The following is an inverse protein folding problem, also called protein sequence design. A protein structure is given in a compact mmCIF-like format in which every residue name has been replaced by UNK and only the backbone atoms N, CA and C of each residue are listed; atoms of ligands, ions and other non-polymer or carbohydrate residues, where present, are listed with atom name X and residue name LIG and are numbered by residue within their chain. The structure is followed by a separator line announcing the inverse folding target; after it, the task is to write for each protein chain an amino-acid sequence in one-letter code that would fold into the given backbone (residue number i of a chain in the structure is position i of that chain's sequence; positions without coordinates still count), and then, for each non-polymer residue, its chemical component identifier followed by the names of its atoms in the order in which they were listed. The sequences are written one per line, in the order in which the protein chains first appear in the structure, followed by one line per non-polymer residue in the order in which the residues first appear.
data_IF_539276104946
#
_entry.id   IF_539276104946
#
_cell.length_a   1.000
_cell.length_b   1.000
_cell.length_c   1.000
_cell.angle_alpha   90.00
_cell.angle_beta   90.00
_cell.angle_gamma   90.00
#
_symmetry.space_group_name_H-M   'P 1'
#
loop_
_entity.id
_entity.type
_entity.pdbx_description
1 polymer ?
#
# COMPACT_ATOMS: atom_id res chain seq x y z
N UNK A 1 1.54 -43.12 -25.19
CA UNK A 1 0.22 -42.19 -24.08
C UNK A 1 1.23 -41.34 -23.14
N UNK A 2 1.31 -40.20 -23.60
CA UNK A 2 1.93 -38.91 -22.97
C UNK A 2 1.38 -38.95 -21.40
N UNK A 3 2.05 -38.20 -20.42
CA UNK A 3 2.40 -38.59 -19.04
C UNK A 3 2.17 -37.15 -18.69
N UNK A 4 0.81 -36.67 -17.58
CA UNK A 4 0.47 -35.72 -17.10
C UNK A 4 1.33 -35.06 -15.85
N UNK A 5 2.41 -34.67 -15.83
CA UNK A 5 3.15 -34.09 -14.74
C UNK A 5 2.63 -32.60 -14.10
N UNK A 6 2.76 -32.43 -13.15
CA UNK A 6 2.04 -30.96 -12.13
C UNK A 6 3.13 -31.01 -11.31
N UNK A 7 4.02 -29.79 -12.43
CA UNK A 7 5.26 -29.28 -11.44
C UNK A 7 4.64 -27.91 -11.03
N UNK A 8 4.40 -27.73 -9.85
CA UNK A 8 4.56 -26.32 -9.47
C UNK A 8 5.91 -25.41 -9.27
N UNK A 9 6.12 -24.55 -10.37
CA UNK A 9 7.10 -23.45 -10.58
C UNK A 9 6.87 -22.09 -10.11
N UNK A 10 7.35 -22.01 -9.09
CA UNK A 10 7.08 -20.27 -8.83
C UNK A 10 8.36 -19.81 -9.41
N UNK A 11 8.09 -18.50 -10.24
CA UNK A 11 9.49 -17.94 -11.90
C UNK A 11 9.04 -16.25 -10.90
N UNK A 12 10.07 -15.97 -10.41
CA UNK A 12 10.50 -14.26 -9.89
C UNK A 12 10.75 -13.71 -11.44
N UNK A 13 10.18 -12.85 -11.80
CA UNK A 13 10.31 -11.75 -13.14
C UNK A 13 11.37 -10.64 -12.69
N UNK A 14 12.54 -10.56 -13.03
CA UNK A 14 13.15 -9.06 -13.18
C UNK A 14 12.50 -8.45 -14.50
N UNK A 15 11.98 -7.21 -14.33
CA UNK A 15 12.02 -6.28 -15.18
C UNK A 15 13.05 -5.04 -15.16
N UNK A 16 13.53 -5.38 -16.00
CA UNK A 16 14.67 -4.42 -16.75
C UNK A 16 14.29 -3.35 -16.89
N UNK A 17 14.38 -2.23 -16.41
CA UNK A 17 13.66 -1.04 -17.05
C UNK A 17 14.64 -0.53 -18.18
N UNK A 18 14.72 -0.08 -18.99
CA UNK A 18 15.86 0.75 -19.77
C UNK A 18 15.45 1.98 -19.79
N UNK A 19 16.83 2.72 -18.95
CA UNK A 19 16.82 3.99 -19.07
C UNK A 19 16.60 5.03 -19.81
N UNK A 20 15.44 5.89 -19.88
CA UNK A 20 14.78 7.09 -20.62
C UNK A 20 16.03 8.00 -19.72
N UNK A 21 16.27 9.00 -20.89
CA UNK A 21 16.55 10.13 -20.64
C UNK A 21 15.97 10.84 -19.90
N UNK A 22 16.42 10.94 -18.46
CA UNK A 22 15.49 12.09 -17.23
C UNK A 22 15.56 13.33 -18.13
N UNK A 23 14.58 13.82 -18.10
CA UNK A 23 13.97 15.42 -18.38
C UNK A 23 13.42 15.78 -17.04
N UNK A 24 13.44 14.95 -15.54
CA UNK A 24 13.08 15.63 -14.72
C UNK A 24 13.06 16.51 -14.48
N UNK A 25 12.34 17.56 -13.90
CA UNK A 25 12.77 18.98 -12.97
C UNK A 25 12.83 18.10 -11.52
N UNK A 26 14.09 18.47 -11.06
CA UNK A 26 14.37 17.93 -9.75
C UNK A 26 13.49 18.94 -9.04
N UNK A 27 12.90 18.53 -7.60
CA UNK A 27 12.70 19.61 -6.65
C UNK A 27 13.84 20.45 -6.22
N UNK A 28 14.76 20.24 -6.58
CA UNK A 28 16.04 21.04 -6.53
C UNK A 28 15.79 22.55 -7.25
N UNK A 29 15.58 22.34 -8.42
CA UNK A 29 15.33 23.66 -9.00
C UNK A 29 14.21 24.59 -8.74
N UNK A 30 13.28 23.76 -7.79
CA UNK A 30 11.78 24.83 -7.61
C UNK A 30 12.87 25.39 -6.18
N UNK A 31 13.82 24.96 -5.65
CA UNK A 31 14.34 25.53 -4.05
C UNK A 31 14.82 26.64 -3.96
N UNK A 32 15.86 26.69 -5.12
CA UNK A 32 17.07 27.92 -5.42
C UNK A 32 16.87 29.06 -5.23
N UNK A 33 15.83 29.69 -5.21
CA UNK A 33 15.28 31.47 -4.97
C UNK A 33 14.76 31.49 -4.40
N UNK A 34 14.76 30.63 -2.97
CA UNK A 34 13.20 31.03 -2.07
C UNK A 34 13.58 30.93 -0.57
N UNK A 35 14.67 30.51 0.06
CA UNK A 35 14.91 30.62 1.56
C UNK A 35 15.91 30.65 2.24
N UNK A 36 15.97 31.75 3.38
CA UNK A 36 16.62 32.18 4.27
C UNK A 36 16.04 30.49 5.59
N UNK A 37 16.78 30.04 6.44
CA UNK A 37 16.14 28.81 7.19
C UNK A 37 15.19 28.97 8.50
N UNK A 38 13.81 28.38 7.67
CA UNK A 38 13.09 27.77 8.42
C UNK A 38 13.14 25.95 9.34
N UNK A 39 13.18 26.99 10.70
CA UNK A 39 12.77 25.34 11.42
C UNK A 39 11.57 24.74 11.62
N UNK A 40 11.04 24.85 11.01
CA UNK A 40 9.23 23.99 11.18
C UNK A 40 9.13 22.45 10.98
N UNK A 41 8.28 21.91 11.74
CA UNK A 41 7.75 20.55 11.50
C UNK A 41 6.76 20.32 10.54
N UNK A 42 7.13 19.54 9.61
CA UNK A 42 6.23 19.76 8.18
C UNK A 42 5.05 19.75 7.91
N UNK A 43 4.38 18.58 9.06
CA UNK A 43 2.59 18.97 9.49
C UNK A 43 2.35 20.70 10.27
N UNK A 44 3.39 21.29 10.32
CA UNK A 44 2.92 22.94 10.64
C UNK A 44 2.84 23.50 9.30
N UNK A 45 3.55 23.00 8.56
CA UNK A 45 3.61 23.55 7.25
C UNK A 45 2.98 23.42 6.24
N UNK A 46 2.31 22.37 6.02
CA UNK A 46 1.42 21.71 5.32
C UNK A 46 -0.18 22.49 5.89
N UNK A 47 -0.58 22.46 7.57
CA UNK A 47 -1.10 23.13 7.73
C UNK A 47 -1.35 24.66 7.30
N UNK A 48 0.00 25.31 7.37
CA UNK A 48 -0.01 26.68 7.10
C UNK A 48 -0.28 27.05 5.65
N UNK A 49 0.28 26.36 4.55
CA UNK A 49 -0.10 25.87 3.60
C UNK A 49 -1.87 26.29 2.82
N UNK A 50 -2.47 25.06 4.33
CA UNK A 50 -3.87 25.02 3.93
C UNK A 50 -4.80 26.05 4.25
N UNK A 51 -3.85 26.78 5.34
CA UNK A 51 -4.91 28.42 5.72
C UNK A 51 -4.17 29.55 4.62
N UNK A 52 -3.15 29.59 4.03
CA UNK A 52 -2.99 30.56 3.05
C UNK A 52 -3.43 30.17 1.87
N UNK A 53 -4.09 28.89 1.27
CA UNK A 53 -4.89 28.36 0.50
C UNK A 53 -6.27 28.68 0.30
N UNK A 54 -6.72 28.67 1.46
CA UNK A 54 -8.10 29.11 2.10
C UNK A 54 -8.60 30.97 1.90
N UNK A 55 -7.42 31.14 2.41
CA UNK A 55 -6.93 32.74 2.63
C UNK A 55 -7.05 33.24 0.90
N UNK A 56 -7.16 32.61 -0.23
CA UNK A 56 -6.67 32.99 -1.06
C UNK A 56 -5.49 33.70 -2.00
N UNK A 57 -4.53 33.24 -0.71
CA UNK A 57 -3.07 33.63 -1.21
C UNK A 57 -1.96 32.17 -2.00
N UNK A 58 -2.75 31.88 -3.11
CA UNK A 58 -1.75 30.21 -3.71
C UNK A 58 -0.61 30.65 -3.77
N UNK A 59 -0.27 31.70 -3.28
CA UNK A 59 1.48 32.05 -3.91
C UNK A 59 2.03 31.71 -2.27
N UNK A 60 1.92 31.97 -1.45
CA UNK A 60 2.46 32.15 -0.34
C UNK A 60 1.76 30.36 0.41
N UNK A 61 0.63 29.71 0.11
CA UNK A 61 0.59 28.42 -0.36
C UNK A 61 1.27 27.53 -1.02
N UNK A 62 1.84 27.44 -2.11
CA UNK A 62 2.56 26.97 -2.89
C UNK A 62 3.85 26.83 -2.18
N UNK A 63 4.22 28.17 -1.41
CA UNK A 63 5.87 28.37 -0.80
C UNK A 63 5.95 27.41 0.24
N UNK A 64 4.60 27.13 1.62
CA UNK A 64 4.81 26.58 1.96
C UNK A 64 4.32 25.17 1.98
N UNK A 65 4.09 24.82 0.62
CA UNK A 65 3.50 23.28 -0.22
C UNK A 65 5.08 22.68 -0.46
N UNK A 66 6.20 23.57 -0.59
CA UNK A 66 7.56 23.23 -1.19
C UNK A 66 7.98 23.10 0.19
N UNK A 67 7.98 23.82 0.77
CA UNK A 67 8.80 23.23 2.26
C UNK A 67 8.62 22.60 3.07
N UNK A 68 7.06 21.89 3.18
CA UNK A 68 6.51 20.82 3.68
C UNK A 68 7.47 19.86 2.74
N UNK A 69 7.01 19.74 1.69
CA UNK A 69 7.75 18.30 1.09
C UNK A 69 9.39 18.36 0.85
N UNK A 70 9.81 19.20 0.98
CA UNK A 70 11.59 19.92 1.37
C UNK A 70 11.87 19.10 3.04
N UNK A 71 10.83 19.24 4.09
CA UNK A 71 11.49 18.88 5.25
C UNK A 71 10.72 17.33 5.92
N UNK A 72 10.63 16.40 4.86
CA UNK A 72 10.58 15.56 5.65
C UNK A 72 8.99 14.78 4.95
N UNK A 73 8.18 15.22 4.01
CA UNK A 73 7.04 14.55 3.66
C UNK A 73 7.35 14.05 2.77
N UNK A 74 8.39 13.05 2.46
CA UNK A 74 8.25 11.71 1.19
C UNK A 74 7.20 11.78 -0.27
N UNK A 75 7.34 12.95 -0.98
CA UNK A 75 6.73 12.60 -1.98
C UNK A 75 5.51 12.95 -1.83
N UNK A 76 4.83 13.67 -0.56
CA UNK A 76 3.23 13.34 -0.01
C UNK A 76 2.32 13.39 -1.78
N UNK A 77 1.75 12.49 -1.68
CA UNK A 77 0.71 12.50 -2.68
C UNK A 77 -0.39 13.64 -3.40
N UNK A 78 -0.67 13.75 -2.01
CA UNK A 78 -2.04 14.70 -1.34
C UNK A 78 -1.05 16.18 -1.20
N UNK A 79 0.03 16.69 -0.75
CA UNK A 79 0.72 17.76 -0.81
C UNK A 79 1.04 18.12 -2.01
N UNK A 80 1.56 17.02 -2.92
CA UNK A 80 1.96 17.42 -4.25
C UNK A 80 0.65 17.48 -4.94
N UNK A 81 -0.56 17.41 -4.52
CA UNK A 81 -1.85 17.75 -5.64
C UNK A 81 -2.15 19.08 -5.29
N UNK A 82 -1.77 19.29 -4.24
CA UNK A 82 -2.75 20.41 -3.69
C UNK A 82 -1.68 21.95 -4.32
N UNK A 83 -0.52 21.30 -4.11
CA UNK A 83 0.82 22.33 -4.90
C UNK A 83 0.28 22.81 -6.73
N UNK A 84 -0.11 21.64 -7.13
CA UNK A 84 -0.42 21.57 -8.76
C UNK A 84 -2.05 22.64 -8.57
N UNK A 85 -2.49 22.52 -7.72
CA UNK A 85 -3.72 23.54 -7.55
C UNK A 85 -3.56 24.65 -6.89
N UNK A 86 -2.57 25.39 -6.58
CA UNK A 86 -1.98 26.36 -6.43
C UNK A 86 -1.31 26.81 -7.75
N UNK A 87 -0.32 26.17 -7.82
CA UNK A 87 -0.13 27.07 -9.50
C UNK A 87 -1.35 26.78 -11.08
N UNK A 88 -2.04 25.77 -10.15
CA UNK A 88 -3.39 26.47 -11.32
C UNK A 88 -4.29 28.01 -11.47
N UNK A 89 -4.50 28.00 -9.80
CA UNK A 89 -4.76 29.30 -9.64
C UNK A 89 -3.77 30.32 -9.68
N UNK A 90 -3.13 30.38 -10.04
CA UNK A 90 -1.79 31.03 -10.20
C UNK A 90 -1.43 31.34 -11.85
N UNK A 91 -2.11 30.72 -12.66
CA UNK A 91 -2.18 30.78 -13.97
C UNK A 91 -0.50 30.33 -14.33
N UNK A 92 -0.24 29.29 -13.80
CA UNK A 92 1.15 28.61 -14.14
C UNK A 92 1.18 26.91 -14.18
N UNK A 93 0.83 27.15 -16.17
CA UNK A 93 -0.16 25.76 -16.60
C UNK A 93 1.41 25.17 -16.31
N UNK A 94 2.97 25.05 -16.47
CA UNK A 94 3.71 24.30 -16.71
C UNK A 94 4.09 23.66 -15.12
N UNK A 95 4.16 24.49 -14.44
CA UNK A 95 4.36 24.13 -12.88
C UNK A 95 3.30 23.47 -12.18
N UNK A 96 1.71 23.73 -12.55
CA UNK A 96 0.85 23.17 -12.43
C UNK A 96 0.75 21.52 -12.50
N UNK A 97 1.46 21.27 -13.92
CA UNK A 97 1.48 20.09 -14.93
C UNK A 97 2.59 18.93 -14.34
N UNK A 98 3.66 19.73 -14.09
CA UNK A 98 4.92 18.58 -13.31
C UNK A 98 4.73 18.53 -11.42
N UNK A 99 3.99 19.75 -10.72
CA UNK A 99 3.43 18.97 -9.79
C UNK A 99 2.15 17.89 -9.77
N UNK A 100 1.31 18.59 -10.51
CA UNK A 100 0.65 16.85 -10.97
C UNK A 100 1.16 15.74 -11.02
N UNK A 101 1.95 15.44 -12.23
CA UNK A 101 2.63 14.19 -12.58
C UNK A 101 3.56 14.00 -11.50
N UNK A 102 4.07 14.78 -10.48
CA UNK A 102 4.61 14.02 -8.80
C UNK A 102 3.67 13.59 -8.35
N UNK A 103 2.75 14.35 -8.23
CA UNK A 103 1.52 13.46 -7.23
C UNK A 103 1.23 12.31 -7.80
N UNK A 104 1.15 11.98 -9.02
CA UNK A 104 0.75 10.90 -9.79
C UNK A 104 1.70 9.72 -9.53
N UNK A 105 2.85 9.92 -9.57
CA UNK A 105 4.27 9.06 -9.48
C UNK A 105 4.54 8.67 -7.92
N UNK A 106 3.74 9.56 -7.25
CA UNK A 106 4.21 9.23 -5.53
C UNK A 106 2.94 8.35 -5.45
N UNK A 107 1.54 8.28 -6.35
CA UNK A 107 0.78 7.66 -5.64
C UNK A 107 -0.65 8.06 -5.31
N UNK A 108 -0.87 9.10 -5.92
CA UNK A 108 -2.08 9.96 -5.94
C UNK A 108 -3.24 9.13 -6.58
N UNK A 109 -4.32 8.75 -6.46
CA UNK A 109 -5.18 7.51 -7.23
C UNK A 109 -6.27 8.20 -7.33
N UNK A 110 -7.06 9.54 -7.45
CA UNK A 110 -7.76 9.99 -7.98
C UNK A 110 -8.12 10.92 -9.04
N UNK A 111 -7.77 10.46 -10.32
CA UNK A 111 -7.75 10.96 -11.62
C UNK A 111 -8.90 12.02 -11.82
N UNK A 112 -10.17 11.36 -11.12
CA UNK A 112 -11.46 12.52 -11.12
C UNK A 112 -11.52 13.70 -10.94
N UNK A 113 -10.23 14.06 -9.43
CA UNK A 113 -9.97 15.71 -9.55
C UNK A 113 -9.43 16.45 -10.44
N UNK A 114 -8.54 15.53 -11.44
CA UNK A 114 -7.95 16.63 -12.22
C UNK A 114 -8.99 17.41 -13.32
N UNK A 115 -10.04 16.61 -14.03
CA UNK A 115 -10.91 16.91 -14.69
C UNK A 115 -12.23 17.97 -13.46
N UNK A 116 -12.59 17.82 -12.35
CA UNK A 116 -13.54 18.13 -11.59
C UNK A 116 -12.83 19.43 -10.66
N UNK A 117 -11.63 19.62 -10.80
CA UNK A 117 -11.30 20.64 -9.61
C UNK A 117 -11.49 21.89 -10.59
N UNK A 118 -12.27 23.50 -9.78
CA UNK A 118 -11.94 24.13 -10.30
C UNK A 118 -11.22 24.91 -9.95
N UNK A 119 -9.70 24.64 -9.93
CA UNK A 119 -8.22 25.38 -9.36
C UNK A 119 -7.53 25.33 -10.93
N UNK A 120 -7.97 24.29 -11.78
CA UNK A 120 -7.04 24.58 -13.08
C UNK A 120 -8.12 25.03 -14.22
N UNK A 121 -9.20 25.68 -14.19
CA UNK A 121 -10.16 26.03 -14.78
C UNK A 121 -9.27 27.10 -15.95
N UNK A 122 -8.69 27.80 -15.33
CA UNK A 122 -7.93 28.91 -15.81
C UNK A 122 -6.86 28.51 -16.90
N UNK A 123 -6.29 27.24 -16.52
CA UNK A 123 -5.15 26.53 -17.36
C UNK A 123 -5.47 25.25 -17.95
N UNK A 124 -6.44 24.87 -17.95
CA UNK A 124 -7.00 23.60 -18.85
C UNK A 124 -7.30 23.50 -20.25
N UNK A 125 -7.00 24.91 -20.73
CA UNK A 125 -6.95 24.93 -22.41
C UNK A 125 -5.32 25.21 -22.88
N UNK A 126 -4.76 24.95 -21.94
CA UNK A 126 -3.25 24.99 -22.03
C UNK A 126 -2.83 23.83 -22.71
N UNK A 127 -1.76 24.07 -23.74
CA UNK A 127 -1.28 22.52 -24.54
C UNK A 127 -0.41 22.06 -23.47
N UNK A 128 0.84 22.65 -23.03
CA UNK A 128 1.80 22.60 -21.59
C UNK A 128 1.31 22.03 -20.46
N UNK A 129 0.31 22.24 -19.76
CA UNK A 129 -0.37 21.38 -18.82
C UNK A 129 -1.39 20.02 -19.29
N UNK A 130 -1.93 20.11 -20.55
CA UNK A 130 -2.14 19.76 -21.04
C UNK A 130 -1.57 17.85 -21.37
N UNK A 131 -0.24 18.34 -21.68
CA UNK A 131 0.81 17.45 -21.83
C UNK A 131 0.95 16.48 -20.58
N UNK A 132 1.10 17.36 -19.51
CA UNK A 132 1.49 16.94 -18.34
C UNK A 132 0.25 15.70 -17.82
N UNK A 133 -0.73 16.59 -18.02
CA UNK A 133 -2.05 15.90 -17.23
C UNK A 133 -2.06 14.62 -18.38
N UNK A 134 -2.18 14.34 -19.40
CA UNK A 134 -1.72 12.97 -20.15
C UNK A 134 -0.49 12.20 -19.71
N UNK A 135 0.37 12.65 -19.03
CA UNK A 135 1.33 11.94 -18.65
C UNK A 135 0.91 11.67 -17.17
N UNK A 136 0.36 11.78 -16.32
CA UNK A 136 0.15 12.14 -14.99
C UNK A 136 -1.28 10.86 -14.95
N UNK A 137 -2.04 10.91 -16.48
CA UNK A 137 -3.16 9.85 -16.23
C UNK A 137 -2.91 8.91 -16.43
N UNK A 138 -1.61 8.89 -17.58
CA UNK A 138 -1.21 7.53 -17.87
C UNK A 138 -0.27 6.87 -16.91
N UNK A 139 0.04 7.41 -15.77
CA UNK A 139 0.74 6.95 -14.61
C UNK A 139 -0.21 6.22 -13.86
N UNK A 140 -1.33 6.99 -13.33
CA UNK A 140 -2.54 7.07 -12.51
C UNK A 140 -3.41 5.57 -13.39
N UNK A 141 -3.34 5.19 -14.79
CA UNK A 141 -3.79 4.19 -15.03
C UNK A 141 -2.89 3.23 -14.61
N UNK A 142 -1.99 2.89 -14.99
CA UNK A 142 -1.09 2.09 -15.14
C UNK A 142 -1.12 1.57 -13.69
N UNK A 143 -0.77 2.58 -12.39
CA UNK A 143 -0.72 2.17 -10.92
C UNK A 143 -2.14 1.53 -10.49
N UNK A 144 -3.26 2.14 -11.12
CA UNK A 144 -4.70 1.70 -11.29
C UNK A 144 -4.75 0.22 -11.61
N UNK A 145 -4.16 -0.14 -12.68
CA UNK A 145 -4.19 -1.72 -13.23
C UNK A 145 -3.70 -2.42 -12.56
N UNK A 146 -2.23 -2.19 -12.33
CA UNK A 146 -1.37 -2.71 -11.45
C UNK A 146 -2.43 -3.26 -9.88
N UNK A 147 -3.30 -2.55 -9.43
CA UNK A 147 -3.72 -2.34 -8.43
C UNK A 147 -5.20 -3.11 -8.62
N UNK A 148 -4.96 -3.20 -9.92
CA UNK A 148 -6.58 -4.39 -10.20
C UNK A 148 -6.92 -5.67 -10.10
N UNK A 149 -8.31 -6.04 -9.36
CA UNK A 149 -8.68 -7.59 -9.05
C UNK A 149 -7.74 -8.31 -10.37
N UNK A 150 -7.80 -8.28 -11.68
CA UNK A 150 -7.21 -8.88 -12.51
C UNK A 150 -5.95 -9.35 -13.06
N UNK A 151 -4.81 -7.93 -12.26
CA UNK A 151 -3.63 -8.41 -12.49
C UNK A 151 -3.21 -8.87 -10.88
N UNK A 152 -4.06 -8.59 -9.47
CA UNK A 152 -3.50 -9.18 -8.10
C UNK A 152 -4.29 -10.25 -7.75
N UNK A 153 -5.46 -10.77 -8.90
CA UNK A 153 -6.38 -11.92 -8.24
C UNK A 153 -7.34 -11.03 -6.81
N UNK A 154 -8.03 -11.71 -6.31
CA UNK A 154 -8.77 -11.85 -5.38
C UNK A 154 -8.29 -11.71 -4.46
N UNK A 155 -8.06 -10.53 -3.58
CA UNK A 155 -7.16 -10.30 -2.03
C UNK A 155 -7.83 -10.84 -1.14
N UNK A 156 -7.26 -11.49 -0.84
CA UNK A 156 -7.71 -12.45 0.69
C UNK A 156 -6.73 -11.89 1.55
N UNK A 157 -7.37 -11.32 2.54
CA UNK A 157 -6.39 -10.91 3.92
C UNK A 157 -6.05 -11.71 4.77
N UNK A 158 -5.28 -12.45 5.22
CA UNK A 158 -5.10 -13.81 5.95
C UNK A 158 -3.93 -12.63 7.16
N UNK A 159 -4.17 -13.48 8.89
CA UNK A 159 -4.14 -12.21 9.83
C UNK A 159 -2.85 -13.25 10.49
N UNK A 160 -1.85 -13.03 10.67
CA UNK A 160 -1.20 -14.11 11.35
C UNK A 160 0.48 -13.29 12.17
N UNK A 161 0.79 -13.71 13.74
CA UNK A 161 1.95 -13.72 14.29
C UNK A 161 2.01 -14.73 15.24
N UNK A 162 3.37 -15.50 15.16
CA UNK A 162 3.73 -16.18 16.55
C UNK A 162 4.55 -17.58 16.16
N UNK A 163 5.25 -17.74 17.67
CA UNK A 163 5.36 -19.37 17.89
C UNK A 163 4.66 -20.12 17.71
N UNK A 164 3.58 -20.37 16.84
CA UNK A 164 2.59 -21.84 16.98
C UNK A 164 2.69 -22.54 17.61
N UNK A 165 2.34 -22.78 18.59
CA UNK A 165 2.31 -24.52 18.89
C UNK A 165 1.49 -25.06 17.66
N UNK A 166 2.12 -26.38 16.97
CA UNK A 166 1.80 -26.86 16.22
C UNK A 166 2.29 -28.42 16.71
N UNK A 167 0.50 -29.10 16.31
CA UNK A 167 0.70 -30.65 16.73
C UNK A 167 0.48 -31.52 15.83
N UNK A 168 1.54 -32.65 15.98
CA UNK A 168 1.50 -33.78 13.98
C UNK A 168 1.56 -34.66 14.74
N UNK A 169 0.72 -35.16 13.66
CA UNK A 169 0.26 -36.83 14.07
C UNK A 169 0.51 -37.88 12.74
N UNK A 170 1.11 -38.86 13.08
CA UNK A 170 1.46 -39.20 11.64
C UNK A 170 0.69 -40.54 11.42
N UNK A 171 1.35 -41.71 10.77
CA UNK A 171 0.34 -42.55 10.37
C UNK A 171 0.91 -43.78 11.27
N UNK A 172 0.27 -44.63 10.87
CA UNK A 172 0.81 -45.72 11.44
C UNK A 172 2.04 -46.61 10.97
N UNK A 173 3.00 -46.89 11.30
CA UNK A 173 4.21 -47.52 9.96
C UNK A 173 5.07 -46.19 9.27
N UNK A 174 4.83 -44.93 9.35
CA UNK A 174 4.87 -43.89 8.72
C UNK A 174 6.55 -43.76 8.58
N UNK A 175 6.82 -44.15 7.28
CA UNK A 175 7.99 -43.87 6.43
C UNK A 175 8.24 -42.44 5.66
N UNK A 176 9.54 -41.29 5.73
CA UNK A 176 9.38 -40.11 5.53
C UNK A 176 10.13 -40.18 3.69
N UNK A 177 10.15 -41.41 3.09
CA UNK A 177 10.43 -41.76 1.86
C UNK A 177 9.25 -41.63 1.16
N UNK A 178 8.06 -42.80 1.55
CA UNK A 178 6.73 -42.22 0.87
C UNK A 178 5.85 -41.16 1.22
N UNK A 179 5.30 -41.08 0.34
CA UNK A 179 4.12 -40.31 -0.46
C UNK A 179 2.81 -40.28 0.68
N UNK A 180 2.66 -39.32 1.20
CA UNK A 180 1.27 -38.80 2.30
C UNK A 180 0.42 -37.81 1.74
N UNK A 181 -0.85 -37.54 1.88
CA UNK A 181 -1.59 -36.13 2.03
C UNK A 181 -1.14 -35.47 3.19
N UNK A 182 -1.23 -34.45 3.38
CA UNK A 182 -0.76 -33.69 4.56
C UNK A 182 -2.23 -32.63 4.36
N UNK A 183 -2.70 -33.05 5.79
CA UNK A 183 -3.78 -32.30 6.80
C UNK A 183 -3.58 -31.41 7.44
N UNK A 184 -3.94 -30.16 6.79
CA UNK A 184 -3.56 -28.97 8.22
C UNK A 184 -4.62 -27.90 9.04
N UNK A 185 -5.00 -28.41 10.32
CA UNK A 185 -5.82 -27.54 10.84
C UNK A 185 -5.79 -26.83 12.13
N UNK A 186 -6.73 -25.29 11.83
CA UNK A 186 -6.65 -24.61 12.21
C UNK A 186 -7.65 -24.52 13.32
N UNK A 187 -7.33 -24.13 14.33
CA UNK A 187 -8.64 -23.61 15.42
C UNK A 187 -9.34 -22.35 15.86
N UNK A 188 -10.05 -22.38 16.38
CA UNK A 188 -10.99 -20.33 16.26
C UNK A 188 -10.63 -19.78 17.12
N UNK A 189 -11.18 -18.27 17.28
CA UNK A 189 -10.60 -17.73 18.34
C UNK A 189 -10.75 -18.04 19.69
N UNK A 190 -10.68 -17.34 21.16
CA UNK A 190 -10.03 -18.12 21.76
C UNK A 190 -9.59 -19.44 22.40
N UNK A 191 -9.51 -19.99 21.28
CA UNK A 191 -9.06 -21.45 20.92
C UNK A 191 -7.86 -21.53 21.30
N UNK A 192 -7.51 -23.16 21.81
CA UNK A 192 -6.24 -23.23 21.42
C UNK A 192 -5.87 -24.97 20.51
N UNK A 193 -4.35 -25.04 20.29
CA UNK A 193 -3.88 -26.04 19.15
C UNK A 193 -3.88 -27.55 20.57
N UNK A 194 -4.15 -27.54 21.37
CA UNK A 194 -3.95 -28.73 22.05
C UNK A 194 -5.01 -29.67 22.63
N UNK A 195 -6.42 -28.90 22.87
CA UNK A 195 -7.84 -29.67 22.37
C UNK A 195 -8.45 -29.71 21.07
N UNK A 196 -8.03 -29.30 19.94
CA UNK A 196 -8.05 -29.74 19.14
C UNK A 196 -7.26 -30.55 18.40
N UNK A 197 -6.34 -30.64 18.98
CA UNK A 197 -5.48 -31.97 18.12
C UNK A 197 -5.66 -33.61 19.01
N UNK A 198 -6.55 -33.73 19.73
CA UNK A 198 -7.14 -34.75 20.40
C UNK A 198 -8.02 -35.37 19.59
N UNK A 199 -8.91 -34.65 18.76
CA UNK A 199 -9.74 -35.64 17.82
C UNK A 199 -8.95 -36.73 16.34
N UNK A 200 -7.55 -37.21 16.80
CA UNK A 200 -7.31 -37.45 16.21
C UNK A 200 -7.39 -39.43 16.84
N UNK A 201 -7.57 -39.59 18.17
CA UNK A 201 -8.28 -40.67 18.32
C UNK A 201 -9.24 -41.55 18.13
N UNK A 202 -10.02 -40.47 17.38
CA UNK A 202 -11.12 -41.30 16.66
C UNK A 202 -10.97 -41.62 15.13
N UNK A 203 -9.78 -41.43 14.47
CA UNK A 203 -9.75 -41.99 13.17
C UNK A 203 -8.55 -43.68 13.82
N UNK A 204 -9.23 -44.08 12.99
CA UNK A 204 -9.16 -45.68 13.20
C UNK A 204 -7.78 -46.43 12.25
N UNK A 205 -7.78 -45.62 11.43
CA UNK A 205 -6.94 -46.30 10.52
C UNK A 205 -6.69 -45.08 9.22
N UNK A 206 -5.27 -44.19 9.74
CA UNK A 206 -5.22 -43.08 8.69
C UNK A 206 -3.77 -43.41 8.22
N UNK A 207 -3.88 -43.24 6.69
CA UNK A 207 -2.77 -42.90 6.06
C UNK A 207 -2.03 -41.66 5.84
N UNK A 208 -2.29 -40.81 6.31
CA UNK A 208 -1.86 -39.22 5.96
C UNK A 208 -1.36 -38.21 7.23
N UNK A 209 -0.76 -37.39 7.00
CA UNK A 209 0.18 -36.92 8.03
C UNK A 209 -0.97 -35.68 8.54
N UNK A 210 -1.07 -35.49 9.81
CA UNK A 210 -2.36 -34.38 9.88
C UNK A 210 -1.35 -33.44 11.09
N UNK A 211 -1.55 -32.33 10.95
CA UNK A 211 -0.94 -31.08 11.27
C UNK A 211 -2.38 -30.05 12.48
N UNK A 212 -2.23 -29.70 13.37
CA UNK A 212 -2.76 -28.84 13.98
C UNK A 212 -2.15 -27.53 14.24
N UNK A 213 -2.60 -26.22 14.29
CA UNK A 213 -1.67 -25.19 14.01
C UNK A 213 -2.57 -23.93 15.36
N UNK A 214 -2.04 -23.00 15.86
CA UNK A 214 -2.19 -22.42 17.30
C UNK A 214 -2.53 -21.07 16.75
N UNK A 215 -3.65 -20.37 16.88
CA UNK A 215 -3.87 -19.27 16.46
C UNK A 215 -3.10 -17.78 17.47
N UNK A 216 -2.87 -16.79 16.24
CA UNK A 216 -1.26 -15.98 16.88
C UNK A 216 -1.52 -15.25 17.79
N UNK A 217 -2.39 -14.27 18.03
CA UNK A 217 -2.51 -13.48 18.92
C UNK A 217 -3.16 -13.59 20.15
N UNK A 218 -1.87 -13.88 21.06
CA UNK A 218 -2.88 -14.19 22.51
C UNK A 218 -3.55 -13.14 23.52
N UNK A 219 -4.70 -13.12 23.83
CA UNK A 219 -5.15 -12.20 24.84
C UNK A 219 -5.66 -12.87 26.50
N UNK A 220 -6.13 -12.30 26.90
CA UNK A 220 -6.44 -12.62 28.40
C UNK A 220 -7.56 -12.41 28.36
N UNK A 221 -9.04 -13.21 28.50
CA UNK A 221 -10.17 -13.77 28.97
C UNK A 221 -11.14 -14.57 29.79
N UNK A 222 -11.47 -14.14 31.10
CA UNK A 222 -11.80 -14.60 32.20
C UNK A 222 -10.90 -15.67 33.11
N UNK A 223 -9.97 -14.84 32.82
CA UNK A 223 -8.35 -15.10 33.71
C UNK A 223 -7.84 -16.37 33.05
N UNK A 224 -7.93 -16.25 31.47
CA UNK A 224 -7.00 -17.59 30.97
C UNK A 224 -6.37 -17.07 29.71
N UNK A 225 -5.31 -17.37 29.44
CA UNK A 225 -4.86 -16.80 27.91
C UNK A 225 -5.28 -17.62 26.78
N UNK A 226 -5.51 -17.61 26.12
CA UNK A 226 -6.36 -17.64 24.58
C UNK A 226 -5.95 -16.94 23.37
N UNK A 227 -6.41 -17.20 22.24
CA UNK A 227 -5.68 -17.02 21.07
C UNK A 227 -6.50 -16.07 20.20
N UNK A 228 -5.88 -15.41 18.90
CA UNK A 228 -6.82 -14.61 18.08
C UNK A 228 -6.16 -15.21 16.81
N UNK A 229 -6.73 -15.17 15.20
CA UNK A 229 -6.10 -14.64 14.07
C UNK A 229 -6.16 -13.41 13.68
N UNK A 230 -6.72 -12.73 14.78
CA UNK A 230 -6.54 -11.16 14.49
C UNK A 230 -6.15 -10.53 15.94
N UNK A 231 -5.49 -8.71 15.55
CA UNK A 231 -4.89 -8.00 16.56
C UNK A 231 -6.07 -7.40 17.63
N UNK A 232 -5.72 -7.46 18.26
CA UNK A 232 -6.98 -7.10 19.52
C UNK A 232 -6.38 -6.02 20.49
N UNK A 233 -6.73 -4.85 20.21
CA UNK A 233 -6.55 -3.76 20.78
C UNK A 233 -5.57 -2.52 20.34
N UNK A 234 -5.55 -2.60 18.66
CA UNK A 234 -5.06 -1.46 17.76
C UNK A 234 -5.79 -0.40 17.53
N UNK A 235 -5.89 0.58 18.14
CA UNK A 235 -6.23 1.96 17.39
C UNK A 235 -6.19 2.65 16.29
N UNK A 236 -5.43 1.96 15.46
CA UNK A 236 -4.40 2.51 14.37
C UNK A 236 -4.77 1.63 12.84
N UNK A 237 -5.70 1.07 12.81
CA UNK A 237 -6.37 0.57 11.32
C UNK A 237 -7.56 1.54 11.30
N UNK A 238 -7.60 2.54 11.21
CA UNK A 238 -8.36 3.41 10.08
C UNK A 238 -7.60 4.32 9.51
N UNK A 239 -7.83 4.49 7.91
CA UNK A 239 -7.86 5.02 6.69
C UNK A 239 -7.01 3.97 6.01
N UNK A 240 -7.79 3.50 4.58
CA UNK A 240 -8.95 3.65 4.05
C UNK A 240 -9.05 3.04 2.41
N UNK A 241 -10.39 2.72 2.60
CA UNK A 241 -10.91 2.60 0.94
C UNK A 241 -10.14 4.05 0.13
#
# INVERSE_FOLDING_TARGET
MKCFTCTLMIAFFFVSSASAQDGSVTLGELSSELFESYESQPGILARDAALCYQDGDYGKAAEYYILALEADLDDNPVTLFNLACCFGLLDEPELAGKALLQSALAGFDRPELIETDTDFTSIMDNEVFNDYVLEAMAVMEEAMERKSIEVLGDRLFLQYPSMQTARIHLPDDYDPQERYDLVLALHGYGGDVAEFSSRWAAFDEGNFIFVSLQAPYAFQQNGRTVFSWTVHGSSGWERGD
#
